data_IF_153795917422
#
_entry.id   IF_153795917422
#
_cell.length_a   1.000
_cell.length_b   1.000
_cell.length_c   1.000
_cell.angle_alpha   90.00
_cell.angle_beta   90.00
_cell.angle_gamma   90.00
#
_symmetry.space_group_name_H-M   'P 1'
#
loop_
_entity.id
_entity.type
_entity.pdbx_description
1 polymer ?
#
# COMPACT_ATOMS: atom_id res chain seq x y z
N UNK A 1 0.48 -47.03 -37.68
CA UNK A 1 0.94 -46.89 -36.52
C UNK A 1 1.61 -46.31 -36.11
N UNK A 2 3.33 -46.02 -37.14
CA UNK A 2 4.51 -44.70 -36.97
C UNK A 2 3.76 -43.05 -37.39
N UNK A 3 2.93 -43.06 -37.99
CA UNK A 3 2.49 -41.87 -38.46
C UNK A 3 1.54 -41.29 -37.43
N UNK A 4 0.84 -42.07 -36.35
CA UNK A 4 -0.30 -41.75 -35.38
C UNK A 4 0.90 -41.57 -34.35
N UNK A 5 1.69 -42.45 -34.36
CA UNK A 5 3.05 -42.13 -32.91
C UNK A 5 3.47 -40.63 -33.14
N UNK A 6 3.92 -39.75 -33.90
CA UNK A 6 4.71 -39.16 -34.58
C UNK A 6 3.69 -37.52 -34.10
N UNK A 7 2.11 -37.47 -34.45
CA UNK A 7 1.33 -36.68 -34.35
C UNK A 7 1.27 -36.32 -33.06
N UNK A 8 1.44 -37.93 -32.36
CA UNK A 8 1.09 -37.69 -30.73
C UNK A 8 2.16 -36.77 -30.05
N UNK A 9 3.64 -36.78 -30.48
CA UNK A 9 4.34 -35.87 -30.33
C UNK A 9 4.24 -34.57 -30.36
N UNK A 10 3.59 -33.98 -31.11
CA UNK A 10 3.10 -32.49 -30.95
C UNK A 10 2.17 -31.45 -30.30
N UNK A 11 1.65 -32.84 -29.40
CA UNK A 11 0.39 -32.28 -28.60
C UNK A 11 1.29 -31.45 -27.58
N UNK A 12 2.75 -31.86 -26.93
CA UNK A 12 3.15 -30.88 -25.79
C UNK A 12 3.14 -29.86 -26.18
N UNK A 13 3.49 -29.13 -27.68
CA UNK A 13 3.75 -28.03 -28.52
C UNK A 13 3.10 -26.58 -28.15
N UNK A 14 1.81 -26.90 -27.21
CA UNK A 14 1.00 -26.05 -26.84
C UNK A 14 1.69 -25.45 -25.78
N UNK A 15 2.83 -24.86 -25.95
CA UNK A 15 3.79 -24.09 -24.50
C UNK A 15 2.54 -22.92 -24.52
N UNK A 16 2.53 -22.40 -23.42
CA UNK A 16 2.35 -21.37 -22.55
C UNK A 16 1.60 -20.04 -23.69
N UNK A 17 0.95 -20.26 -23.78
CA UNK A 17 -0.39 -18.93 -24.57
C UNK A 17 -0.29 -17.85 -23.43
N UNK A 18 0.17 -17.87 -22.03
CA UNK A 18 -0.42 -16.70 -21.22
C UNK A 18 0.83 -16.25 -20.46
N UNK A 19 2.12 -15.93 -21.61
CA UNK A 19 3.00 -15.30 -21.53
C UNK A 19 2.80 -13.56 -21.56
N UNK A 20 2.74 -13.04 -20.31
CA UNK A 20 2.83 -11.15 -20.15
C UNK A 20 4.30 -10.87 -20.00
N UNK A 21 4.58 -10.01 -21.12
CA UNK A 21 5.83 -10.02 -21.00
C UNK A 21 6.20 -8.56 -20.35
N UNK A 22 7.33 -7.84 -19.89
CA UNK A 22 7.90 -7.24 -18.64
C UNK A 22 7.25 -5.28 -19.51
N UNK A 23 7.50 -5.98 -20.66
CA UNK A 23 7.70 -4.56 -21.02
C UNK A 23 6.19 -4.41 -21.62
N UNK A 24 4.92 -5.27 -21.30
CA UNK A 24 3.73 -4.81 -21.38
C UNK A 24 2.63 -4.74 -19.97
N UNK A 25 3.65 -4.68 -19.29
CA UNK A 25 2.96 -4.69 -17.90
C UNK A 25 3.36 -3.45 -17.16
N UNK A 26 2.42 -2.51 -16.20
CA UNK A 26 2.69 -1.53 -15.56
C UNK A 26 3.15 -2.30 -13.86
N UNK A 27 4.07 -2.25 -13.25
CA UNK A 27 4.43 -2.89 -12.02
C UNK A 27 3.81 -1.93 -11.08
N UNK A 28 2.91 -2.25 -10.10
CA UNK A 28 2.64 -1.14 -9.32
C UNK A 28 2.76 -1.17 -8.42
N UNK A 29 3.40 -0.62 -7.16
CA UNK A 29 4.48 -0.58 -6.36
C UNK A 29 3.84 -0.53 -4.99
N UNK A 30 2.48 0.63 -5.17
CA UNK A 30 1.80 1.64 -4.02
C UNK A 30 0.56 1.79 -4.67
N UNK A 31 -0.62 1.71 -3.61
CA UNK A 31 -1.91 2.19 -3.92
C UNK A 31 -1.88 3.39 -2.64
N UNK A 32 -2.84 4.40 -3.03
CA UNK A 32 -3.47 5.61 -2.13
C UNK A 32 -4.54 5.63 -2.49
N UNK A 33 -5.45 5.84 -1.37
CA UNK A 33 -6.84 6.14 -1.42
C UNK A 33 -7.15 7.48 -0.58
N UNK A 34 -6.85 8.61 -1.25
CA UNK A 34 -7.46 9.63 -1.15
C UNK A 34 -9.13 10.12 -1.15
N UNK A 35 -9.81 10.90 -0.54
CA UNK A 35 -11.38 11.83 -0.83
C UNK A 35 -11.54 12.46 -2.11
N UNK A 36 -12.49 12.23 -2.86
CA UNK A 36 -12.23 13.09 -3.78
C UNK A 36 -13.91 13.87 -3.58
N UNK A 37 -13.82 15.11 -4.35
CA UNK A 37 -14.21 16.09 -4.64
C UNK A 37 -16.40 15.97 -4.01
N UNK A 38 -16.60 14.95 -4.23
CA UNK A 38 -18.12 13.88 -4.77
C UNK A 38 -18.39 13.10 -3.13
N UNK A 39 -19.69 13.39 -2.71
CA UNK A 39 -20.42 12.27 -1.91
C UNK A 39 -20.09 10.90 -2.22
N UNK A 40 -19.35 10.56 -1.41
CA UNK A 40 -18.58 9.04 -1.81
C UNK A 40 -18.10 8.45 -3.05
N UNK A 41 -17.39 9.46 -3.55
CA UNK A 41 -16.39 9.43 -4.43
C UNK A 41 -14.90 9.37 -3.73
N UNK A 42 -14.22 8.24 -4.28
CA UNK A 42 -12.68 7.77 -4.25
C UNK A 42 -11.59 8.03 -5.10
N UNK A 43 -10.48 9.25 -4.94
CA UNK A 43 -9.90 9.07 -5.64
C UNK A 43 -8.50 7.90 -5.40
N UNK A 44 -7.95 7.89 -6.20
CA UNK A 44 -6.64 6.44 -6.23
C UNK A 44 -5.47 6.92 -6.59
N UNK A 45 -4.45 6.50 -6.32
CA UNK A 45 -3.02 6.86 -7.00
C UNK A 45 -2.23 5.89 -6.91
N UNK A 46 -2.37 5.61 -8.46
CA UNK A 46 -0.79 4.26 -8.22
C UNK A 46 -0.09 3.80 -9.14
N UNK A 47 1.52 4.22 -7.66
CA UNK A 47 2.35 4.38 -8.33
C UNK A 47 3.15 3.39 -9.04
N UNK A 48 3.90 3.66 -10.39
CA UNK A 48 4.18 2.82 -10.83
C UNK A 48 5.52 2.62 -10.78
N UNK A 49 6.39 1.49 -11.33
CA UNK A 49 7.98 1.36 -10.99
C UNK A 49 8.01 1.73 -12.59
N UNK A 50 8.99 2.58 -12.57
CA UNK A 50 9.89 2.68 -14.08
C UNK A 50 11.17 2.35 -13.74
N UNK A 51 11.55 1.41 -14.41
CA UNK A 51 13.17 1.09 -14.67
C UNK A 51 14.11 2.01 -14.98
N UNK A 52 15.13 2.04 -14.33
CA UNK A 52 16.52 3.23 -14.10
C UNK A 52 16.77 3.26 -15.85
N UNK A 53 16.72 1.80 -16.96
CA UNK A 53 16.85 1.83 -17.88
C UNK A 53 16.04 2.68 -19.23
N UNK A 54 14.58 2.75 -18.85
CA UNK A 54 13.67 3.65 -19.42
C UNK A 54 13.64 5.10 -18.46
N UNK A 55 13.92 5.58 -17.96
CA UNK A 55 13.64 6.59 -17.03
C UNK A 55 14.68 7.81 -17.69
N UNK A 56 14.03 8.63 -18.98
CA UNK A 56 14.58 9.26 -19.72
C UNK A 56 16.06 10.28 -19.36
N UNK A 57 17.00 10.10 -20.23
CA UNK A 57 18.33 11.11 -20.12
C UNK A 57 17.38 13.07 -20.75
N UNK A 58 16.54 13.38 -19.84
CA UNK A 58 16.65 14.45 -19.83
C UNK A 58 17.32 15.61 -18.69
N UNK A 59 17.61 16.06 -19.48
CA UNK A 59 18.80 17.34 -19.11
C UNK A 59 18.08 17.73 -17.62
N UNK A 60 18.68 17.50 -16.69
CA UNK A 60 18.65 18.55 -15.67
C UNK A 60 17.56 18.21 -14.38
N UNK A 61 16.87 17.27 -14.74
CA UNK A 61 15.96 17.05 -13.62
C UNK A 61 16.63 15.19 -13.28
N UNK A 62 16.38 15.18 -11.80
CA UNK A 62 16.63 14.09 -11.03
C UNK A 62 15.91 12.99 -11.93
N UNK A 63 16.41 11.96 -12.11
CA UNK A 63 15.58 10.83 -12.67
C UNK A 63 15.17 10.12 -11.44
N UNK A 64 13.73 10.12 -12.07
CA UNK A 64 12.77 8.96 -10.76
C UNK A 64 12.20 8.02 -11.21
N UNK A 65 12.89 7.01 -10.87
CA UNK A 65 12.19 5.59 -11.03
C UNK A 65 10.62 5.07 -10.92
N UNK A 66 9.56 5.82 -10.53
CA UNK A 66 8.64 5.95 -10.82
C UNK A 66 7.83 6.88 -11.28
N UNK A 67 6.29 6.46 -11.41
CA UNK A 67 5.29 7.22 -12.27
C UNK A 67 4.31 7.42 -11.02
N UNK A 68 3.79 8.44 -11.37
CA UNK A 68 2.07 8.51 -9.92
C UNK A 68 0.94 8.64 -11.26
N UNK A 69 0.50 7.85 -11.06
CA UNK A 69 -0.92 7.87 -11.51
C UNK A 69 -2.33 8.53 -11.14
N UNK A 70 -2.78 9.54 -10.87
CA UNK A 70 -4.20 9.86 -10.45
C UNK A 70 -5.33 9.78 -11.27
N UNK A 71 -6.24 8.86 -10.60
CA UNK A 71 -7.73 9.08 -11.13
C UNK A 71 -8.48 9.02 -10.11
N UNK A 72 -10.28 9.59 -10.50
CA UNK A 72 -10.80 9.70 -9.78
C UNK A 72 -12.46 9.25 -10.08
N UNK A 73 -12.85 8.69 -9.32
CA UNK A 73 -14.17 7.46 -9.66
C UNK A 73 -14.80 7.51 -8.34
N UNK A 74 -15.93 7.52 -9.18
CA UNK A 74 -17.28 7.13 -7.89
C UNK A 74 -17.34 5.62 -7.06
N UNK A 75 -16.23 4.97 -7.41
CA UNK A 75 -15.82 3.27 -6.75
C UNK A 75 -14.32 3.07 -7.03
N UNK A 76 -13.99 2.17 -6.54
CA UNK A 76 -12.65 1.70 -6.44
C UNK A 76 -12.35 0.58 -7.75
N UNK A 77 -13.87 0.14 -8.28
CA UNK A 77 -14.08 -0.37 -10.05
C UNK A 77 -13.88 0.64 -10.62
N UNK A 78 -14.71 1.99 -10.96
CA UNK A 78 -14.90 2.85 -11.86
C UNK A 78 -12.88 3.49 -11.98
N UNK A 79 -12.48 3.85 -10.96
CA UNK A 79 -10.94 4.14 -10.84
C UNK A 79 -9.68 3.51 -11.53
N UNK A 80 -10.16 1.66 -11.08
CA UNK A 80 -9.11 1.08 -12.01
C UNK A 80 -9.16 0.75 -13.54
N UNK A 81 -10.62 1.17 -13.98
CA UNK A 81 -11.50 0.99 -15.07
C UNK A 81 -10.94 2.45 -16.39
N UNK A 82 -11.05 3.16 -15.88
CA UNK A 82 -10.01 4.29 -16.25
C UNK A 82 -8.90 4.41 -15.81
N UNK A 83 -8.31 4.21 -15.09
CA UNK A 83 -6.76 3.79 -14.95
C UNK A 83 -6.49 3.04 -16.29
N UNK A 84 -6.92 2.24 -16.89
CA UNK A 84 -6.85 1.09 -17.73
C UNK A 84 -7.05 1.69 -19.03
N UNK A 85 -7.56 3.07 -19.24
CA UNK A 85 -7.56 3.92 -20.43
C UNK A 85 -6.15 4.95 -20.56
N UNK A 86 -5.82 5.09 -19.53
CA UNK A 86 -4.89 5.90 -18.79
C UNK A 86 -3.38 5.66 -19.08
N UNK A 87 -3.42 3.95 -18.41
CA UNK A 87 -2.31 3.84 -18.33
C UNK A 87 -1.17 3.17 -19.46
N UNK A 88 -0.13 3.05 -20.04
CA UNK A 88 0.44 2.92 -21.59
C UNK A 88 0.55 1.09 -21.05
N UNK A 89 0.84 0.57 -20.01
CA UNK A 89 0.73 -0.86 -19.69
C UNK A 89 -0.81 -0.84 -19.06
N UNK A 90 -0.57 -2.31 -18.75
CA UNK A 90 -1.60 -2.90 -17.72
C UNK A 90 -1.43 -2.82 -16.48
N UNK A 91 -1.96 -2.58 -15.59
CA UNK A 91 -1.58 -2.35 -14.09
C UNK A 91 -1.47 -3.83 -13.48
N UNK A 92 -0.35 -4.19 -13.00
CA UNK A 92 -0.07 -5.64 -12.44
C UNK A 92 0.42 -5.01 -10.82
N UNK A 93 -0.96 -5.73 -9.91
CA UNK A 93 -0.71 -5.84 -8.57
C UNK A 93 0.42 -6.46 -7.84
N UNK A 94 1.08 -7.35 -8.15
CA UNK A 94 1.75 -8.91 -8.26
C UNK A 94 3.17 -8.41 -7.32
N UNK A 95 3.37 -7.24 -7.57
CA UNK A 95 4.73 -6.17 -7.18
C UNK A 95 4.35 -5.33 -5.77
N UNK A 96 2.70 -5.30 -5.33
CA UNK A 96 2.16 -3.91 -4.92
C UNK A 96 2.67 -4.58 -3.39
N UNK A 97 3.56 -3.56 -2.58
CA UNK A 97 4.42 -3.21 -1.21
C UNK A 97 3.13 -2.86 -0.51
N UNK A 98 3.09 -1.06 -0.37
CA UNK A 98 2.11 -0.78 0.19
C UNK A 98 0.74 0.05 -0.05
N UNK A 99 -0.20 0.15 0.90
CA UNK A 99 -1.50 0.46 0.48
C UNK A 99 -1.32 1.36 1.55
N UNK A 100 -1.75 2.50 1.27
CA UNK A 100 -1.71 4.41 2.49
C UNK A 100 -3.16 4.87 1.82
N UNK A 101 -4.04 5.14 2.98
CA UNK A 101 -5.11 5.37 3.01
C UNK A 101 -5.33 6.84 4.13
N UNK A 102 -5.93 7.34 3.34
CA UNK A 102 -6.45 8.40 3.99
C UNK A 102 -6.91 9.24 5.17
N UNK A 103 -6.92 9.81 6.17
CA UNK A 103 -7.73 9.90 7.53
C UNK A 103 -8.97 10.16 6.87
N UNK A 104 -9.37 11.32 5.94
CA UNK A 104 -10.91 11.50 5.38
C UNK A 104 -11.26 9.81 4.51
N UNK A 105 -10.64 9.34 4.37
CA UNK A 105 -11.15 7.95 4.01
C UNK A 105 -11.83 6.97 4.67
N UNK A 106 -10.77 6.82 5.44
CA UNK A 106 -10.74 5.64 7.00
C UNK A 106 -11.85 5.79 7.53
N UNK A 107 -12.58 7.45 7.94
CA UNK A 107 -12.99 8.20 8.66
C UNK A 107 -14.69 7.84 7.87
N UNK A 108 -14.93 8.08 6.91
CA UNK A 108 -15.68 8.71 6.33
C UNK A 108 -16.37 6.50 5.25
N UNK A 109 -15.21 6.07 4.98
CA UNK A 109 -15.76 4.78 4.00
C UNK A 109 -15.49 3.58 5.17
N UNK A 110 -16.42 2.34 4.81
CA UNK A 110 -15.98 1.43 5.37
C UNK A 110 -15.16 0.56 4.57
N UNK A 111 -13.56 0.88 5.74
CA UNK A 111 -13.11 -0.09 5.25
C UNK A 111 -12.81 -1.95 4.38
N UNK A 112 -13.86 -2.08 4.74
CA UNK A 112 -14.61 -3.37 4.37
C UNK A 112 -14.10 -3.63 3.13
N UNK A 113 -14.92 -2.25 2.30
CA UNK A 113 -15.47 -2.65 1.12
C UNK A 113 -13.66 -2.55 0.25
N UNK A 114 -12.61 -1.73 0.64
CA UNK A 114 -11.35 -1.09 0.20
C UNK A 114 -11.36 -2.56 0.93
N UNK A 115 -10.50 -3.69 1.46
CA UNK A 115 -10.83 -4.58 1.94
C UNK A 115 -10.83 -6.24 1.05
N UNK A 116 -11.88 -6.13 0.71
CA UNK A 116 -13.00 -7.07 0.34
C UNK A 116 -12.70 -7.03 -1.07
N UNK A 117 -12.16 -5.29 -1.96
CA UNK A 117 -12.21 -5.37 -3.15
C UNK A 117 -10.92 -5.66 -3.58
N UNK A 118 -9.54 -5.08 -2.86
CA UNK A 118 -8.46 -6.26 -2.86
C UNK A 118 -8.01 -7.15 -2.10
N UNK A 119 -8.56 -7.94 -1.87
CA UNK A 119 -8.41 -9.43 -1.15
C UNK A 119 -9.47 -10.13 -2.63
N UNK A 120 -10.53 -9.66 -3.36
CA UNK A 120 -10.89 -10.18 -4.14
C UNK A 120 -9.76 -10.41 -5.80
N UNK A 121 -9.10 -9.75 -5.52
CA UNK A 121 -7.97 -9.50 -6.71
C UNK A 121 -6.65 -10.56 -6.42
N UNK A 122 -6.76 -11.51 -7.37
CA UNK A 122 -5.86 -12.42 -7.67
C UNK A 122 -4.43 -12.37 -7.18
N UNK A 123 -4.13 -10.85 -8.09
CA UNK A 123 -2.29 -10.90 -8.03
C UNK A 123 -2.39 -9.59 -6.62
N UNK A 124 -3.25 -9.60 -5.49
CA UNK A 124 -2.70 -9.00 -4.68
C UNK A 124 -2.43 -9.80 -3.37
N UNK A 125 -1.00 -10.00 -3.16
CA UNK A 125 -1.03 -10.23 -2.11
C UNK A 125 -0.98 -10.25 -0.43
N UNK A 126 -1.59 -11.19 0.15
CA UNK A 126 -2.16 -10.58 1.89
C UNK A 126 -1.03 -10.23 2.48
N UNK A 127 -0.05 -10.22 2.47
CA UNK A 127 1.01 -9.53 3.08
C UNK A 127 1.72 -8.15 2.74
N UNK A 128 1.20 -7.31 2.30
CA UNK A 128 1.03 -5.95 1.38
C UNK A 128 0.93 -4.78 2.71
N UNK A 129 1.70 -4.09 3.05
CA UNK A 129 1.15 -3.26 4.36
C UNK A 129 0.44 -2.36 3.80
N UNK A 130 -0.57 -1.99 5.01
CA UNK A 130 -1.16 -0.86 5.25
C UNK A 130 -1.27 0.18 5.93
N UNK A 131 -0.93 1.41 5.34
CA UNK A 131 -0.78 2.57 6.56
C UNK A 131 -1.60 3.62 6.69
N UNK A 132 -2.09 4.26 7.52
CA UNK A 132 -2.97 5.69 7.48
C UNK A 132 -2.45 7.13 7.48
N UNK A 133 -2.33 7.81 6.97
CA UNK A 133 -2.07 9.32 6.85
C UNK A 133 -2.77 9.92 7.14
N UNK A 134 -2.45 11.01 8.11
CA UNK A 134 -3.82 12.21 8.21
C UNK A 134 -3.86 13.84 6.90
N UNK A 135 -3.29 13.20 6.08
CA UNK A 135 -3.20 14.24 4.84
C UNK A 135 -3.61 13.34 3.77
N UNK A 136 -3.42 13.98 2.56
CA UNK A 136 -3.59 13.02 1.57
C UNK A 136 -2.29 12.13 1.26
N UNK A 137 -3.08 10.72 0.67
CA UNK A 137 -1.97 9.56 0.71
C UNK A 137 -1.17 9.95 -0.73
N UNK A 138 -1.60 10.84 -1.77
CA UNK A 138 -0.85 11.19 -2.40
C UNK A 138 0.39 11.84 -2.28
N UNK A 139 0.20 13.02 -1.59
CA UNK A 139 1.62 13.54 -0.92
C UNK A 139 2.11 12.71 -0.39
N UNK A 140 2.11 11.47 0.71
CA UNK A 140 3.16 10.30 0.97
C UNK A 140 3.67 9.93 -0.41
N UNK A 141 3.45 9.49 -1.14
CA UNK A 141 3.50 9.13 -2.39
C UNK A 141 4.30 10.01 -3.51
N UNK A 142 4.06 11.58 -3.08
CA UNK A 142 5.24 12.74 -3.81
C UNK A 142 6.63 12.76 -3.03
N UNK A 143 6.61 12.30 -1.82
CA UNK A 143 7.72 12.86 -1.15
C UNK A 143 8.88 11.93 -1.79
N UNK A 144 10.17 12.54 -1.46
CA UNK A 144 11.42 11.32 -1.88
C UNK A 144 12.09 11.45 -1.11
N UNK A 145 12.36 9.78 -0.49
CA UNK A 145 13.38 9.60 0.63
C UNK A 145 14.43 9.04 0.33
N UNK A 146 15.48 8.46 0.85
CA UNK A 146 17.22 8.22 0.03
C UNK A 146 16.83 6.96 -0.71
N UNK A 147 15.63 6.08 -0.80
CA UNK A 147 15.34 5.37 -2.03
C UNK A 147 14.13 6.07 -2.60
N UNK A 148 14.82 5.85 -3.93
CA UNK A 148 14.28 6.73 -5.68
C UNK A 148 12.73 6.17 -5.38
N UNK A 149 12.26 5.39 -4.76
CA UNK A 149 10.81 4.88 -4.68
C UNK A 149 10.29 4.83 -3.54
N UNK A 150 9.15 5.81 -3.63
CA UNK A 150 8.14 6.33 -2.37
C UNK A 150 7.74 5.22 -1.37
N UNK A 151 7.26 4.16 -2.12
CA UNK A 151 6.19 2.83 -1.79
C UNK A 151 7.38 1.88 -1.14
N UNK A 152 8.37 1.99 -2.24
CA UNK A 152 9.61 0.87 -1.51
C UNK A 152 10.18 1.28 0.22
N UNK A 153 10.30 3.15 0.40
CA UNK A 153 10.78 3.65 1.49
C UNK A 153 9.95 3.71 2.47
N UNK A 154 8.64 3.58 2.16
CA UNK A 154 7.66 3.47 3.03
C UNK A 154 7.65 2.21 3.63
N UNK A 155 7.58 1.57 2.91
CA UNK A 155 7.86 -0.02 3.25
C UNK A 155 9.20 -0.29 4.26
N UNK A 156 10.24 -0.37 3.69
CA UNK A 156 11.11 -0.04 4.10
C UNK A 156 11.35 0.66 5.80
N UNK A 157 10.77 2.11 5.80
CA UNK A 157 10.44 2.75 7.25
C UNK A 157 9.38 1.96 8.27
N UNK A 158 8.49 1.36 7.56
CA UNK A 158 7.05 0.59 7.96
C UNK A 158 7.90 -0.70 8.78
N UNK A 159 9.44 -1.07 8.92
CA UNK A 159 10.09 -2.18 9.06
C UNK A 159 10.82 -2.06 10.39
N UNK A 160 11.06 -0.82 10.34
CA UNK A 160 11.83 0.00 11.44
C UNK A 160 11.08 0.01 12.81
N UNK A 161 9.69 -0.72 12.90
CA UNK A 161 8.89 -0.86 13.75
C UNK A 161 9.60 -1.43 14.81
N UNK A 162 10.33 -2.38 14.76
CA UNK A 162 10.97 -3.31 15.18
C UNK A 162 12.54 -2.31 16.31
N UNK A 163 12.56 -1.48 15.52
CA UNK A 163 14.17 -0.74 16.73
C UNK A 163 13.58 0.30 17.83
N UNK A 164 12.27 0.41 17.88
CA UNK A 164 11.63 1.90 18.46
C UNK A 164 10.32 1.25 19.04
N UNK A 165 10.68 1.62 20.25
CA UNK A 165 8.61 1.44 20.94
C UNK A 165 7.40 2.71 20.34
N UNK A 166 8.47 3.64 19.67
CA UNK A 166 7.06 5.17 19.13
C UNK A 166 6.17 4.03 17.88
N UNK A 167 6.84 3.75 17.45
CA UNK A 167 6.05 2.77 16.25
C UNK A 167 5.23 1.98 16.17
N UNK A 168 3.79 2.10 15.53
CA UNK A 168 3.05 1.44 15.64
C UNK A 168 3.46 -0.06 14.56
N UNK A 169 2.68 -1.49 15.39
CA UNK A 169 3.73 -2.90 14.45
C UNK A 169 2.90 -2.63 13.16
N UNK A 170 3.79 -3.23 12.03
CA UNK A 170 3.36 -3.46 10.82
C UNK A 170 1.98 -4.14 11.07
N UNK A 171 1.18 -3.54 10.16
CA UNK A 171 -0.27 -4.03 9.60
C UNK A 171 -0.65 -5.06 8.39
N UNK A 172 -0.36 -5.83 8.13
CA UNK A 172 -1.17 -6.62 6.55
C UNK A 172 -1.87 -6.53 6.26
N UNK A 173 -2.22 -6.37 5.03
CA UNK A 173 -3.95 -6.40 4.71
C UNK A 173 -4.71 -7.34 5.12
N UNK A 174 -3.49 -9.27 4.92
CA UNK A 174 -4.36 -10.50 5.45
C UNK A 174 -4.90 -10.40 7.19
N UNK A 175 -4.37 -9.46 7.96
CA UNK A 175 -4.30 -9.43 9.41
C UNK A 175 -5.35 -8.42 9.79
N UNK A 176 -5.47 -7.04 8.94
CA UNK A 176 -6.89 -6.27 8.43
C UNK A 176 -8.04 -6.92 8.09
N UNK A 177 -8.00 -7.56 6.96
CA UNK A 177 -9.00 -8.73 6.75
C UNK A 177 -9.50 -9.35 7.85
N UNK A 178 -8.34 -10.25 8.56
CA UNK A 178 -8.90 -10.94 9.42
C UNK A 178 -9.79 -9.79 10.79
N UNK A 179 -9.16 -8.91 11.20
CA UNK A 179 -9.56 -7.98 12.31
C UNK A 179 -10.21 -7.58 11.77
N UNK A 180 -11.39 -6.84 10.96
CA UNK A 180 -12.26 -6.44 10.12
C UNK A 180 -12.95 -7.41 9.97
N UNK A 181 -13.09 -8.46 10.11
CA UNK A 181 -14.08 -9.66 10.34
C UNK A 181 -14.59 -10.22 11.17
N UNK A 182 -13.40 -10.58 11.72
CA UNK A 182 -13.54 -10.61 13.58
C UNK A 182 -14.19 -9.76 14.23
N UNK A 183 -14.04 -8.42 13.91
CA UNK A 183 -14.97 -7.32 14.44
C UNK A 183 -14.49 -6.99 15.69
N UNK A 184 -12.69 -7.20 15.69
CA UNK A 184 -11.92 -6.93 16.67
C UNK A 184 -10.99 -5.18 16.37
N UNK A 185 -11.35 -4.55 17.29
CA UNK A 185 -10.90 -3.42 16.79
C UNK A 185 -8.95 -3.17 17.13
N UNK A 186 -8.47 -2.28 16.02
CA UNK A 186 -6.54 -2.22 15.78
C UNK A 186 -6.33 -1.16 15.82
N UNK A 187 -5.29 -1.41 15.42
CA UNK A 187 -4.02 -0.36 15.02
C UNK A 187 -3.34 -0.35 13.80
N UNK A 188 -3.43 1.21 13.13
CA UNK A 188 -2.83 0.91 12.01
C UNK A 188 -1.62 1.99 11.81
N UNK A 189 -0.39 1.32 11.76
CA UNK A 189 0.61 2.64 11.52
C UNK A 189 0.61 3.85 10.79
N UNK A 190 0.37 5.09 11.03
CA UNK A 190 0.92 6.19 11.05
C UNK A 190 1.68 7.03 9.85
N UNK A 191 1.44 7.54 8.74
CA UNK A 191 2.62 7.53 7.95
C UNK A 191 2.17 9.38 7.53
N UNK A 192 3.43 10.51 8.07
CA UNK A 192 3.21 11.56 8.09
C UNK A 192 4.50 12.00 7.15
N UNK A 193 4.18 12.80 6.04
CA UNK A 193 5.56 13.63 5.41
C UNK A 193 6.26 14.85 6.28
N UNK A 194 7.28 14.62 6.40
CA UNK A 194 8.26 14.96 7.44
C UNK A 194 9.33 15.73 6.39
N UNK A 195 9.09 16.82 5.72
CA UNK A 195 9.85 17.47 5.30
C UNK A 195 10.48 17.34 4.06
N UNK A 196 10.98 16.32 3.30
CA UNK A 196 10.70 16.01 1.88
C UNK A 196 11.32 14.33 2.17
N UNK A 197 11.09 13.96 3.47
CA UNK A 197 10.70 12.11 3.93
C UNK A 197 9.61 12.06 4.19
N UNK A 198 9.43 10.27 4.07
CA UNK A 198 8.04 9.86 4.94
C UNK A 198 8.82 9.78 6.46
N UNK A 199 7.76 9.87 7.80
CA UNK A 199 7.88 9.82 8.78
C UNK A 199 6.71 8.57 9.54
N UNK A 200 7.42 7.46 10.05
CA UNK A 200 6.13 6.62 10.82
C UNK A 200 6.22 6.84 11.79
N UNK A 201 5.10 7.59 12.98
CA UNK A 201 4.89 7.89 14.00
C UNK A 201 3.73 7.90 14.55
N UNK A 202 3.14 7.17 15.83
CA UNK A 202 1.82 7.33 16.48
C UNK A 202 0.71 6.10 15.30
N UNK A 203 -0.22 5.57 15.26
CA UNK A 203 -1.09 4.70 15.06
C UNK A 203 -2.64 5.54 15.22
N UNK A 204 -3.62 5.00 13.81
CA UNK A 204 -4.29 5.32 13.84
C UNK A 204 -5.37 4.21 14.36
N UNK A 205 -6.75 4.66 15.30
CA UNK A 205 -7.16 3.59 15.99
C UNK A 205 -8.57 3.18 14.55
N UNK A 206 -8.89 1.89 14.69
CA UNK A 206 -10.29 1.38 13.85
C UNK A 206 -10.98 0.47 14.60
N UNK A 207 -12.32 1.09 14.69
CA UNK A 207 -13.36 0.08 15.14
C UNK A 207 -13.34 -1.01 14.67
N UNK A 208 -13.06 -2.22 14.50
CA UNK A 208 -13.67 -3.17 13.92
C UNK A 208 -15.20 -3.47 13.24
N UNK A 209 -15.52 -2.86 14.52
CA UNK A 209 -17.70 -2.98 14.70
C UNK A 209 -17.99 -2.19 13.69
N UNK A 210 -17.41 -1.25 13.55
CA UNK A 210 -17.86 -0.14 12.47
C UNK A 210 -17.19 -0.15 10.93
N UNK A 211 -15.67 -0.63 11.48
CA UNK A 211 -15.43 -0.86 10.03
C UNK A 211 -14.55 0.81 9.72
N UNK A 212 -14.75 1.93 10.06
CA UNK A 212 -13.93 2.46 10.53
C UNK A 212 -12.82 3.21 11.59
N UNK A 213 -12.10 4.57 10.85
CA UNK A 213 -10.63 4.95 12.07
C UNK A 213 -11.94 5.57 12.57
N UNK A 214 -11.72 5.66 14.31
CA UNK A 214 -12.25 6.66 15.46
C UNK A 214 -10.95 7.63 15.74
N UNK A 215 -9.70 7.75 15.85
CA UNK A 215 -8.94 8.46 16.15
C UNK A 215 -7.65 8.30 16.14
N UNK A 216 -6.67 8.68 16.73
CA UNK A 216 -5.18 8.85 16.63
C UNK A 216 -4.87 8.57 18.39
N UNK A 217 -3.52 7.46 17.91
CA UNK A 217 -2.51 7.21 19.71
C UNK A 217 -1.26 7.95 18.84
N UNK A 218 -0.90 8.97 19.69
CA UNK A 218 0.43 9.72 19.10
C UNK A 218 1.41 8.60 19.70
N UNK A 219 2.64 8.97 19.68
CA UNK A 219 3.76 7.95 19.73
C UNK A 219 3.81 7.75 21.11
N UNK A 220 3.63 8.18 22.46
CA UNK A 220 3.93 8.16 23.30
C UNK A 220 2.62 7.00 24.31
N UNK A 221 1.42 7.10 23.13
CA UNK A 221 0.78 5.98 23.95
C UNK A 221 0.81 4.90 23.06
N UNK A 222 1.01 4.96 21.38
CA UNK A 222 1.77 3.82 20.73
C UNK A 222 2.91 3.02 21.63
N UNK A 223 4.12 3.86 22.16
CA UNK A 223 4.81 3.27 22.78
C UNK A 223 4.28 2.19 24.46
N UNK A 224 3.27 3.13 24.96
CA UNK A 224 2.37 2.50 26.20
C UNK A 224 1.57 1.24 25.32
N UNK A 225 0.53 1.26 24.58
CA UNK A 225 -0.03 0.09 23.98
C UNK A 225 1.16 -0.58 23.81
N UNK A 226 2.25 -0.53 22.89
CA UNK A 226 3.49 -1.72 22.82
C UNK A 226 3.59 -2.78 23.70
N UNK A 227 3.87 -1.78 25.15
CA UNK A 227 4.62 -2.12 26.56
C UNK A 227 3.64 -3.20 26.87
N UNK A 228 2.33 -2.33 27.16
CA UNK A 228 0.98 -3.53 27.93
C UNK A 228 0.90 -4.75 26.52
N UNK A 229 0.91 -5.08 25.73
CA UNK A 229 0.52 -5.85 24.64
C UNK A 229 1.92 -6.87 24.50
N UNK A 230 3.09 -6.37 25.40
CA UNK A 230 3.90 -7.53 25.43
C UNK A 230 4.84 -7.51 24.17
N UNK A 231 4.40 -6.60 23.72
CA UNK A 231 5.61 -6.57 22.16
C UNK A 231 7.12 -6.60 22.36
N UNK A 232 7.77 -7.25 22.92
CA UNK A 232 9.21 -6.83 23.41
C UNK A 232 9.97 -7.24 22.44
N UNK A 233 9.81 -6.80 21.26
CA UNK A 233 11.17 -6.44 20.44
C UNK A 233 11.75 -4.99 19.97
N UNK A 234 10.98 -4.48 20.75
CA UNK A 234 11.76 -2.68 20.54
C UNK A 234 12.00 -2.16 21.72
N UNK A 235 13.49 -1.94 21.65
CA UNK A 235 14.30 -0.94 22.40
C UNK A 235 13.81 0.48 22.44
N UNK A 236 13.52 1.12 23.42
CA UNK A 236 12.86 2.26 23.54
C UNK A 236 13.33 3.07 24.73
N UNK A 237 13.32 4.79 24.81
CA UNK A 237 13.45 5.14 26.26
C UNK A 237 12.26 5.61 26.09
N UNK A 238 11.42 5.72 27.44
CA UNK A 238 10.79 6.63 28.00
C UNK A 238 10.96 7.72 28.89
N UNK A 239 11.10 9.25 28.74
CA UNK A 239 11.03 9.66 29.32
C UNK A 239 9.83 9.83 30.64
N UNK A 240 10.34 9.67 31.45
CA UNK A 240 9.38 9.77 32.91
C UNK A 240 10.04 11.00 33.94
N UNK A 241 9.06 11.94 33.82
CA UNK A 241 9.25 12.69 35.33
C UNK A 241 8.96 12.10 36.31
N UNK A 242 10.26 11.89 37.13
CA UNK A 242 10.18 11.20 38.26
C UNK A 242 10.11 12.14 39.34
N UNK A 243 8.53 12.67 40.25
CA UNK A 243 8.25 13.50 41.16
C UNK A 243 8.63 13.05 42.49
#
# INVERSE_FOLDING_TARGET
MVTAAILLLFLPLTGCWDRREIDDVGIVLGIGFDESNGKQSVSMVHQFAVPKQFAAKESGSSQTNYLNLVNEGVSVFSNIRELSTRAERSPSYEHLRMIVISEKVARSFDLNNIIDFLMRNTETRRTIRVAITQGKARDVFEKRGIISNPSLAIRELSDNWRTTLMMAPELKLGDMSEQLTGKTSFVVPQIEPFGKEAKSAGAAVVDGRKGSMIGWLSENEVAGLNLLQGRKKSSGVIAAKIR
#
